data_IF_985771649006
#
_entry.id   IF_985771649006
#
_cell.length_a   1.000
_cell.length_b   1.000
_cell.length_c   1.000
_cell.angle_alpha   90.00
_cell.angle_beta   90.00
_cell.angle_gamma   90.00
#
_symmetry.space_group_name_H-M   'P 1'
#
loop_
_entity.id
_entity.type
_entity.pdbx_description
1 polymer ?
#
# COMPACT_ATOMS: atom_id res chain seq x y z
N UNK A 1 -28.68 -17.14 7.17
CA UNK A 1 -27.83 -17.23 6.34
C UNK A 1 -26.49 -17.16 6.83
N UNK A 2 -25.70 -18.54 7.12
CA UNK A 2 -24.48 -18.36 7.82
C UNK A 2 -23.04 -18.67 6.63
N UNK A 3 -23.02 -18.05 6.12
CA UNK A 3 -22.92 -18.28 4.36
C UNK A 3 -22.81 -16.31 3.61
N UNK A 4 -22.59 -15.28 4.62
CA UNK A 4 -21.93 -14.29 4.66
C UNK A 4 -20.07 -14.07 4.68
N UNK A 5 -20.01 -14.38 3.53
CA UNK A 5 -18.54 -14.13 3.17
C UNK A 5 -17.46 -14.46 4.00
N UNK A 6 -16.78 -15.70 3.70
CA UNK A 6 -15.32 -16.05 3.97
C UNK A 6 -14.73 -15.93 5.63
N UNK A 7 -15.55 -16.36 6.69
CA UNK A 7 -14.99 -16.54 8.21
C UNK A 7 -14.43 -17.01 8.67
N UNK A 8 -13.74 -18.35 7.70
CA UNK A 8 -13.03 -19.18 7.19
C UNK A 8 -11.63 -19.38 6.59
N UNK A 9 -10.86 -18.10 6.47
CA UNK A 9 -9.35 -17.85 6.68
C UNK A 9 -8.76 -16.69 7.79
N UNK A 10 -9.27 -16.97 8.81
CA UNK A 10 -8.77 -15.98 10.01
C UNK A 10 -8.51 -17.25 11.16
N UNK A 11 -8.39 -18.57 11.01
CA UNK A 11 -7.73 -19.62 12.16
C UNK A 11 -6.35 -19.78 11.62
N UNK A 12 -5.23 -19.14 12.20
CA UNK A 12 -3.86 -20.11 12.65
C UNK A 12 -2.90 -19.74 11.09
N UNK A 13 -1.78 -18.88 11.26
CA UNK A 13 -0.02 -19.07 11.51
C UNK A 13 0.17 -17.75 12.17
N UNK A 14 0.34 -18.63 13.79
CA UNK A 14 1.14 -17.74 14.40
C UNK A 14 2.43 -17.61 14.30
N UNK A 15 3.14 -16.94 14.71
CA UNK A 15 4.75 -16.83 15.35
C UNK A 15 5.73 -16.17 13.81
N UNK A 16 5.53 -14.93 13.31
CA UNK A 16 6.35 -14.37 12.64
C UNK A 16 6.82 -13.14 12.67
N UNK A 17 6.91 -12.48 14.26
CA UNK A 17 7.45 -11.06 14.70
C UNK A 17 6.31 -10.56 14.46
N UNK A 18 6.00 -9.32 15.35
CA UNK A 18 5.70 -8.08 14.67
C UNK A 18 7.25 -6.97 14.64
N UNK A 19 8.05 -7.84 13.27
CA UNK A 19 9.23 -6.84 13.45
C UNK A 19 8.54 -5.49 13.30
N UNK A 20 8.35 -4.94 14.22
CA UNK A 20 8.72 -3.38 14.51
C UNK A 20 10.40 -3.33 14.49
N UNK A 21 11.05 -3.93 13.36
CA UNK A 21 12.04 -3.74 13.84
C UNK A 21 12.81 -2.30 13.66
N UNK A 22 13.24 -2.55 15.27
CA UNK A 22 14.44 -1.15 15.70
C UNK A 22 14.89 -0.89 14.67
N UNK A 23 14.70 -0.07 13.82
CA UNK A 23 14.97 0.56 12.76
C UNK A 23 14.60 1.99 12.74
N UNK A 24 15.02 2.69 13.59
CA UNK A 24 14.39 4.36 14.18
C UNK A 24 15.68 5.34 13.02
N UNK A 25 15.96 4.72 12.11
CA UNK A 25 17.13 5.06 10.92
C UNK A 25 17.33 5.48 9.79
N UNK A 26 16.18 5.18 9.07
CA UNK A 26 15.95 5.09 8.13
C UNK A 26 14.68 5.24 7.57
N UNK A 27 13.46 6.24 7.44
CA UNK A 27 12.08 6.55 7.53
C UNK A 27 12.36 6.25 6.00
N UNK A 28 11.78 5.23 5.65
CA UNK A 28 11.35 4.44 4.20
C UNK A 28 10.78 5.70 3.82
N UNK A 29 11.01 5.35 1.91
CA UNK A 29 9.73 6.23 1.13
C UNK A 29 8.25 5.19 1.69
N UNK A 30 7.39 6.85 1.72
CA UNK A 30 5.90 6.04 1.87
C UNK A 30 4.86 7.23 1.42
N UNK A 31 3.90 6.22 1.04
CA UNK A 31 2.61 7.28 0.07
C UNK A 31 1.42 6.73 1.11
N UNK A 32 0.71 7.96 1.29
CA UNK A 32 -0.63 7.45 1.81
C UNK A 32 -1.52 8.63 1.08
N UNK A 33 -2.69 7.93 0.33
CA UNK A 33 -3.63 8.61 -0.56
C UNK A 33 -4.72 7.66 -0.57
N UNK A 34 -5.55 8.29 -1.79
CA UNK A 34 -6.77 7.38 -1.69
C UNK A 34 -6.51 7.37 -3.78
N UNK A 35 -7.04 6.18 -3.81
CA UNK A 35 -7.12 6.05 -5.56
C UNK A 35 -8.33 6.19 -6.42
N UNK A 36 -8.65 6.66 -7.72
CA UNK A 36 -9.19 6.80 -8.02
C UNK A 36 -9.58 5.60 -9.46
N UNK A 37 -8.42 5.36 -9.76
CA UNK A 37 -8.53 3.93 -10.53
C UNK A 37 -7.19 3.00 -11.05
N UNK A 38 -7.74 1.56 -10.40
CA UNK A 38 -6.39 0.95 -10.90
C UNK A 38 -6.77 -0.30 -11.72
N UNK A 39 -5.66 -0.42 -13.09
CA UNK A 39 -5.54 -0.96 -14.04
C UNK A 39 -4.54 -2.20 -14.58
N UNK A 40 -4.92 -3.30 -14.99
CA UNK A 40 -3.82 -4.04 -15.56
C UNK A 40 -4.08 -4.61 -16.67
N UNK A 41 -2.65 -4.78 -17.14
CA UNK A 41 -2.92 -5.53 -18.56
C UNK A 41 -1.95 -6.30 -18.40
N UNK A 42 -1.97 -7.05 -18.79
CA UNK A 42 -0.77 -8.53 -17.82
C UNK A 42 -0.30 -8.11 -17.13
N UNK A 43 1.08 -8.02 -17.25
CA UNK A 43 2.05 -7.97 -15.99
C UNK A 43 2.01 -6.19 -15.76
N UNK A 44 1.45 -5.64 -16.74
CA UNK A 44 1.78 -4.17 -16.67
C UNK A 44 0.50 -3.57 -15.42
N UNK A 45 1.00 -2.29 -14.54
CA UNK A 45 0.18 -2.00 -13.67
C UNK A 45 0.02 -0.47 -13.90
N UNK A 46 -1.39 0.10 -13.61
CA UNK A 46 -1.20 1.64 -13.82
C UNK A 46 -2.67 2.14 -12.69
N UNK A 47 -1.42 2.82 -11.72
CA UNK A 47 -2.41 3.52 -11.03
C UNK A 47 -2.99 5.37 -10.48
N UNK A 48 -4.27 5.62 -11.00
CA UNK A 48 -4.28 7.13 -10.24
C UNK A 48 -4.39 7.28 -9.00
N UNK A 49 -3.70 8.14 -8.59
CA UNK A 49 -3.90 8.57 -6.89
C UNK A 49 -4.51 9.67 -6.65
N UNK A 50 -4.63 9.93 -5.80
CA UNK A 50 -5.82 11.31 -5.02
C UNK A 50 -5.34 11.95 -3.78
N UNK A 51 -5.56 13.08 -3.64
CA UNK A 51 -5.46 13.86 -1.93
C UNK A 51 -4.29 13.27 -1.30
N UNK A 52 -3.25 12.83 -1.34
CA UNK A 52 -1.75 12.01 -1.25
C UNK A 52 -0.85 13.09 -0.50
N UNK A 53 0.22 12.75 0.65
CA UNK A 53 0.94 13.03 1.29
C UNK A 53 2.02 12.01 0.88
N UNK A 54 2.79 12.11 0.69
CA UNK A 54 4.50 11.29 0.46
C UNK A 54 5.79 11.71 1.27
N UNK A 55 6.08 10.97 2.09
CA UNK A 55 7.77 11.48 2.37
C UNK A 55 8.73 10.71 1.93
N UNK A 56 9.69 11.22 0.88
CA UNK A 56 10.64 10.55 -0.29
C UNK A 56 11.69 11.57 0.35
N UNK A 57 13.12 10.73 0.62
CA UNK A 57 14.15 11.26 0.64
C UNK A 57 14.45 12.23 1.91
N UNK A 58 13.49 11.92 2.87
CA UNK A 58 13.52 12.92 3.84
C UNK A 58 12.90 14.35 3.56
N UNK A 59 11.76 14.04 2.29
CA UNK A 59 10.97 15.19 2.31
C UNK A 59 9.98 15.16 2.01
N UNK A 60 8.88 16.10 2.55
CA UNK A 60 7.71 16.19 2.29
C UNK A 60 6.95 16.28 1.27
N UNK A 61 6.25 15.22 0.56
CA UNK A 61 5.07 16.56 -0.29
C UNK A 61 3.80 16.04 -0.69
N UNK A 62 3.09 16.59 -0.70
CA UNK A 62 1.58 16.53 -1.13
C UNK A 62 0.89 16.96 -2.10
N UNK A 63 0.04 16.18 -2.77
CA UNK A 63 -0.09 16.07 -4.52
C UNK A 63 -1.66 16.05 -4.08
N UNK A 64 -2.57 16.68 -5.55
CA UNK A 64 -4.03 16.25 -5.43
C UNK A 64 -4.18 15.33 -6.58
N UNK A 65 -3.02 14.97 -7.79
CA UNK A 65 -2.67 13.59 -8.47
C UNK A 65 -2.17 13.57 -8.46
N UNK A 66 -1.61 11.79 -8.29
CA UNK A 66 -0.53 10.92 -9.21
C UNK A 66 -0.71 9.91 -9.79
N UNK A 67 0.25 9.61 -10.29
CA UNK A 67 0.20 8.44 -11.37
C UNK A 67 0.84 7.69 -11.31
N UNK A 68 1.17 6.12 -11.18
CA UNK A 68 2.07 4.96 -11.05
C UNK A 68 2.08 4.12 -12.21
N UNK A 69 2.99 4.20 -13.02
CA UNK A 69 3.12 2.45 -13.84
C UNK A 69 4.17 1.63 -13.37
N UNK A 70 4.06 0.60 -13.46
CA UNK A 70 5.03 -0.63 -12.53
C UNK A 70 4.80 -2.10 -13.42
N UNK A 71 5.65 -2.78 -13.34
CA UNK A 71 5.53 -3.79 -14.07
C UNK A 71 5.73 -5.14 -12.82
N UNK A 72 4.57 -6.22 -12.68
CA UNK A 72 5.11 -7.74 -11.78
C UNK A 72 5.56 -8.83 -12.43
#
# INVERSE_FOLDING_TARGET
>A
DENAINSDLDDSDDEGGAGMGDDDDEEGDNILCTYDKVQRVKNKWKCTLKDGVMSVNGKEWVFHKGMGEFEW
#
